data_IF_000876418602
#
_entry.id   IF_000876418602
#
_cell.length_a   1.000
_cell.length_b   1.000
_cell.length_c   1.000
_cell.angle_alpha   90.00
_cell.angle_beta   90.00
_cell.angle_gamma   90.00
#
_symmetry.space_group_name_H-M   'P 1'
#
loop_
_entity.id
_entity.type
_entity.pdbx_description
1 polymer ?
#
# COMPACT_ATOMS: atom_id res chain seq x y z
N UNK A 1 -5.95 4.48 -24.11
CA UNK A 1 -5.52 5.48 -23.39
C UNK A 1 -4.46 4.36 -22.48
N UNK A 2 -3.28 3.79 -22.98
CA UNK A 2 -2.47 3.25 -22.00
C UNK A 2 -1.68 3.65 -20.92
N UNK A 3 -2.63 3.19 -19.65
CA UNK A 3 -1.82 3.89 -18.39
C UNK A 3 -0.21 3.38 -18.32
N UNK A 4 0.58 4.46 -18.18
CA UNK A 4 2.16 4.70 -17.68
C UNK A 4 2.31 4.08 -16.86
N UNK A 5 2.65 3.05 -16.90
CA UNK A 5 3.45 1.77 -15.49
C UNK A 5 4.21 3.02 -15.21
N UNK A 6 3.83 3.51 -13.76
CA UNK A 6 4.96 4.16 -13.10
C UNK A 6 6.24 3.01 -12.98
N UNK A 7 7.32 3.25 -13.61
CA UNK A 7 8.82 2.39 -13.14
C UNK A 7 8.72 1.87 -11.53
N UNK A 8 7.79 1.14 -11.12
CA UNK A 8 7.99 0.48 -10.04
C UNK A 8 9.15 -0.36 -9.72
N UNK A 9 10.46 -0.73 -9.10
CA UNK A 9 10.97 -1.77 -9.25
C UNK A 9 9.82 -3.09 -8.95
N UNK A 10 9.90 -4.18 -9.59
CA UNK A 10 8.74 -4.94 -9.44
C UNK A 10 8.66 -4.86 -7.71
N UNK A 11 7.68 -5.16 -7.32
CA UNK A 11 6.80 -5.19 -5.93
C UNK A 11 8.02 -6.30 -5.71
N UNK A 12 8.09 -6.44 -4.44
CA UNK A 12 8.65 -8.10 -3.96
C UNK A 12 7.82 -8.39 -3.12
N UNK A 13 7.14 -9.12 -4.22
CA UNK A 13 5.82 -9.94 -3.79
C UNK A 13 4.68 -9.26 -4.18
N UNK A 14 3.68 -10.69 -4.54
CA UNK A 14 2.16 -9.92 -4.75
C UNK A 14 1.08 -10.91 -4.01
N UNK A 15 0.32 -9.88 -3.48
CA UNK A 15 -1.00 -10.99 -2.94
C UNK A 15 -1.79 -11.81 -4.13
N UNK A 16 -1.68 -13.13 -3.68
CA UNK A 16 -2.30 -14.11 -4.76
C UNK A 16 -3.27 -14.67 -3.79
N UNK A 17 -3.81 -13.54 -2.11
CA UNK A 17 -5.43 -14.11 -2.04
C UNK A 17 -6.61 -13.73 -3.05
N UNK A 18 -7.55 -14.78 -3.15
CA UNK A 18 -8.54 -14.87 -4.18
C UNK A 18 -9.38 -13.27 -3.36
N UNK A 19 -9.62 -12.21 -5.11
CA UNK A 19 -10.32 -11.20 -4.30
C UNK A 19 -9.24 -9.96 -3.21
N UNK A 20 -7.61 -10.74 -3.25
CA UNK A 20 -7.44 -8.81 -3.07
C UNK A 20 -5.37 -9.39 -4.12
N UNK A 21 -5.60 -9.65 -4.84
CA UNK A 21 -4.74 -10.38 -6.30
C UNK A 21 -4.12 -9.10 -6.95
N UNK A 22 -2.98 -9.29 -6.86
CA UNK A 22 -2.05 -8.01 -7.35
C UNK A 22 -1.67 -6.83 -6.15
N UNK A 23 -1.73 -7.15 -4.65
CA UNK A 23 -1.57 -6.47 -4.11
C UNK A 23 -0.47 -6.60 -3.61
N UNK A 24 0.72 -5.37 -3.47
CA UNK A 24 2.18 -5.09 -3.50
C UNK A 24 2.05 -4.57 -1.69
N UNK A 25 2.66 -5.76 -1.07
CA UNK A 25 3.15 -5.48 0.26
C UNK A 25 4.91 -4.62 0.72
N UNK A 26 5.62 -5.06 -0.71
CA UNK A 26 6.46 -3.54 -0.46
C UNK A 26 7.15 -3.16 -1.99
N UNK A 27 7.63 -2.59 -1.52
CA UNK A 27 8.00 -1.39 -2.96
C UNK A 27 9.02 -0.77 -2.77
N UNK A 28 9.84 0.15 -3.63
CA UNK A 28 10.46 1.21 -3.72
C UNK A 28 10.37 1.74 -5.58
N UNK A 29 10.11 3.01 -4.86
CA UNK A 29 10.50 4.08 -6.21
C UNK A 29 11.59 4.83 -6.51
N UNK A 30 11.93 4.65 -7.67
CA UNK A 30 12.91 5.45 -8.33
C UNK A 30 13.23 6.43 -7.97
N UNK A 31 12.58 7.14 -7.23
CA UNK A 31 12.47 8.62 -6.90
C UNK A 31 12.83 8.69 -5.16
N UNK A 32 13.12 7.57 -4.57
CA UNK A 32 13.35 7.33 -3.21
C UNK A 32 12.30 6.87 -2.32
N UNK A 33 10.87 6.95 -2.58
CA UNK A 33 10.27 6.64 -1.77
C UNK A 33 10.42 4.75 -1.74
N UNK A 34 9.76 4.45 -0.40
CA UNK A 34 9.65 3.09 0.12
C UNK A 34 8.44 3.23 0.91
N UNK A 35 7.65 2.06 0.32
CA UNK A 35 6.65 1.60 1.41
C UNK A 35 6.65 0.31 1.67
N UNK A 36 6.30 -0.61 2.83
CA UNK A 36 5.49 -2.13 3.10
C UNK A 36 4.53 -2.00 4.05
N UNK A 37 4.02 -2.91 3.70
CA UNK A 37 2.33 -3.23 4.43
C UNK A 37 2.43 -4.89 5.23
N UNK A 38 1.92 -4.46 6.39
CA UNK A 38 2.41 -5.59 7.03
C UNK A 38 0.87 -6.09 7.42
N UNK A 39 0.43 -7.41 8.04
CA UNK A 39 -0.70 -7.62 8.74
C UNK A 39 -0.87 -7.52 9.91
N UNK A 40 -1.80 -7.09 10.42
CA UNK A 40 -2.19 -6.92 11.91
C UNK A 40 -3.04 -8.12 12.26
N UNK A 41 -2.48 -9.25 13.35
CA UNK A 41 -3.51 -10.45 13.23
C UNK A 41 -4.76 -10.01 14.06
N UNK A 42 -6.00 -10.05 13.59
CA UNK A 42 -6.86 -9.42 13.97
C UNK A 42 -7.85 -11.03 14.49
N UNK A 43 -8.71 -11.08 15.49
CA UNK A 43 -9.52 -12.44 15.54
C UNK A 43 -10.74 -12.27 14.95
N UNK A 44 -10.74 -11.23 14.63
CA UNK A 44 -12.23 -11.17 13.83
C UNK A 44 -11.82 -9.97 12.71
N UNK A 45 -12.48 -10.44 11.44
CA UNK A 45 -12.37 -10.21 10.04
C UNK A 45 -13.40 -9.74 9.57
N UNK A 46 -13.47 -8.28 9.81
CA UNK A 46 -14.73 -7.80 8.20
C UNK A 46 -14.47 -7.96 6.83
N UNK A 47 -15.52 -8.92 6.32
CA UNK A 47 -15.47 -9.18 5.01
C UNK A 47 -15.73 -8.65 4.12
N UNK A 48 -16.68 -7.49 4.59
CA UNK A 48 -16.42 -6.02 3.98
C UNK A 48 -15.74 -4.70 3.74
N UNK A 49 -14.65 -5.39 4.54
CA UNK A 49 -13.53 -4.10 4.56
C UNK A 49 -12.55 -4.42 2.71
N UNK A 50 -12.43 -2.83 2.80
CA UNK A 50 -11.32 -2.81 1.34
C UNK A 50 -9.86 -3.93 1.27
N UNK A 51 -9.87 -4.28 0.00
CA UNK A 51 -8.41 -4.56 0.44
C UNK A 51 -6.90 -3.92 0.25
N UNK A 52 -6.46 -3.69 1.04
CA UNK A 52 -5.28 -3.14 1.65
C UNK A 52 -3.91 -2.52 0.57
N UNK A 53 -3.88 -3.97 -0.65
CA UNK A 53 -3.02 -4.03 -1.59
C UNK A 53 -2.72 -3.05 -2.53
N UNK A 54 -3.58 -2.24 -2.24
CA UNK A 54 -3.36 -1.03 -3.39
C UNK A 54 -2.40 0.28 -2.76
N UNK A 55 -2.48 0.69 -1.24
CA UNK A 55 -1.93 1.80 -0.11
C UNK A 55 0.05 1.71 -0.63
N UNK A 56 0.78 0.61 -1.13
CA UNK A 56 1.94 0.75 -1.41
C UNK A 56 2.00 1.35 -2.79
N UNK A 57 1.32 0.69 -3.49
CA UNK A 57 1.35 0.91 -5.11
C UNK A 57 0.97 3.12 -5.13
N UNK A 58 -0.19 3.05 -4.41
CA UNK A 58 -0.65 4.37 -4.10
C UNK A 58 0.51 5.18 -3.35
N UNK A 59 1.15 4.81 -2.60
CA UNK A 59 2.00 5.65 -2.26
C UNK A 59 3.55 5.94 -3.39
N UNK A 60 3.84 4.84 -3.88
CA UNK A 60 5.06 4.65 -4.47
C UNK A 60 4.59 5.68 -6.09
N UNK A 61 3.71 5.94 -6.42
CA UNK A 61 3.19 6.48 -7.68
C UNK A 61 2.56 8.44 -7.48
N UNK A 62 2.38 8.37 -6.32
CA UNK A 62 1.42 9.60 -5.69
C UNK A 62 2.56 10.96 -5.30
N UNK A 63 2.40 11.96 -5.28
CA UNK A 63 3.41 12.98 -5.24
C UNK A 63 3.17 13.37 -3.88
N UNK A 64 2.80 12.82 -2.92
CA UNK A 64 2.54 13.28 -1.09
C UNK A 64 3.70 13.01 -0.55
N UNK A 65 3.81 13.28 0.57
CA UNK A 65 5.12 13.11 1.18
C UNK A 65 4.63 11.57 2.48
N UNK A 66 5.73 11.03 2.95
CA UNK A 66 5.21 9.87 3.73
C UNK A 66 4.60 10.47 4.95
N UNK A 67 4.75 11.87 5.64
CA UNK A 67 3.60 11.79 6.64
C UNK A 67 2.52 11.97 6.12
N UNK A 68 1.94 13.30 5.28
CA UNK A 68 1.01 13.34 4.82
C UNK A 68 0.24 12.39 3.89
N UNK A 69 0.93 11.38 3.60
CA UNK A 69 0.19 9.94 2.88
C UNK A 69 -0.28 9.12 4.08
N UNK A 70 0.01 8.61 5.02
CA UNK A 70 0.03 8.06 6.39
C UNK A 70 -1.42 9.02 7.23
N UNK A 71 -1.27 10.37 6.99
CA UNK A 71 -2.68 11.18 7.85
C UNK A 71 -3.76 10.70 6.74
N UNK A 72 -3.50 11.07 5.60
CA UNK A 72 -4.81 10.64 4.52
C UNK A 72 -5.11 8.87 4.44
N UNK A 73 -4.49 8.07 4.70
CA UNK A 73 -5.25 6.87 5.01
C UNK A 73 -5.33 6.37 6.52
N UNK A 74 -4.67 7.30 7.15
CA UNK A 74 -5.39 7.13 8.81
C UNK A 74 -6.53 7.84 8.63
N UNK A 75 -6.95 8.82 8.11
CA UNK A 75 -8.74 9.34 8.35
C UNK A 75 -9.59 8.04 7.24
N UNK A 76 -8.77 7.39 6.81
CA UNK A 76 -9.73 6.18 6.04
C UNK A 76 -9.76 4.77 6.59
N UNK A 77 -9.16 4.81 7.38
CA UNK A 77 -8.49 3.32 8.42
C UNK A 77 -10.12 2.97 8.44
N UNK A 78 -10.61 3.51 8.69
CA UNK A 78 -11.97 2.36 8.95
C UNK A 78 -12.55 1.18 7.96
N UNK A 79 -11.90 1.96 6.86
CA UNK A 79 -12.47 1.23 5.76
C UNK A 79 -11.94 -0.54 5.29
N UNK A 80 -10.87 -0.67 6.26
CA UNK A 80 -9.59 -1.54 6.27
C UNK A 80 -9.72 -2.55 7.47
N UNK A 81 -9.22 -3.91 7.29
CA UNK A 81 -8.87 -4.67 8.59
C UNK A 81 -7.60 -4.26 8.93
N UNK A 82 -6.98 -4.48 10.45
CA UNK A 82 -5.79 -4.06 10.90
C UNK A 82 -4.47 -4.53 9.78
N UNK A 83 -3.96 -3.24 10.04
CA UNK A 83 -2.72 -3.43 8.76
C UNK A 83 -1.64 -2.23 10.27
N UNK A 84 -0.51 -2.54 9.55
CA UNK A 84 0.38 -1.92 9.62
C UNK A 84 1.04 -1.27 8.25
N UNK A 85 1.17 0.05 7.52
CA UNK A 85 1.57 0.93 7.09
C UNK A 85 2.58 1.47 7.38
N UNK A 86 3.86 1.13 6.55
CA UNK A 86 5.83 1.93 7.21
C UNK A 86 5.68 2.76 5.35
N UNK A 87 5.86 3.62 5.47
CA UNK A 87 6.53 4.78 4.61
C UNK A 87 7.60 5.68 4.74
N UNK A 88 8.42 5.53 3.81
CA UNK A 88 9.91 6.22 3.98
C UNK A 88 9.89 7.18 3.00
N UNK A 89 10.66 8.51 2.82
CA UNK A 89 10.70 8.64 1.76
C UNK A 89 12.61 9.37 2.01
N UNK A 90 13.63 8.72 1.47
CA UNK A 90 14.90 8.82 0.83
C UNK A 90 15.10 10.20 0.20
N UNK A 91 15.79 11.25 0.48
CA UNK A 91 16.26 12.64 -0.52
C UNK A 91 18.12 12.19 -0.85
#
# INVERSE_FOLDING_TARGET
MEAVKPHIIPPAGLDMEEGKEGGTWLGISKRGKLAALTNYLEPKINTDAQGRGSLVSNFLTESLDSFSYLKKVSSEGHLYNGFNLITADFK
#
